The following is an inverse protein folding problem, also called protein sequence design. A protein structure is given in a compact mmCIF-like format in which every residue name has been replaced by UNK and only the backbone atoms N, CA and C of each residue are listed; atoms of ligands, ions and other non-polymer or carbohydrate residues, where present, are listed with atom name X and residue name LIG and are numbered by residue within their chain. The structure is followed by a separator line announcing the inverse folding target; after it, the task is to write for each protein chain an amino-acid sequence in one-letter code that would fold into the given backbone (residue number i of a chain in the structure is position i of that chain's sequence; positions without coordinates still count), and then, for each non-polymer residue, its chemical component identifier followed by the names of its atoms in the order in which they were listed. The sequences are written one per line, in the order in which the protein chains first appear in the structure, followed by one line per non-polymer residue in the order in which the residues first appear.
data_IF_560996343882
#
_entry.id   IF_560996343882
#
_cell.length_a   1.000
_cell.length_b   1.000
_cell.length_c   1.000
_cell.angle_alpha   90.00
_cell.angle_beta   90.00
_cell.angle_gamma   90.00
#
_symmetry.space_group_name_H-M   'P 1'
#
loop_
_entity.id
_entity.type
_entity.pdbx_description
1 polymer ?
#
# COMPACT_ATOMS: atom_id res chain seq x y z
N UNK A 1 0.46 28.90 4.18
CA UNK A 1 1.15 27.42 3.98
C UNK A 1 -0.16 26.66 4.57
N UNK A 2 -0.75 25.90 3.35
CA UNK A 2 -2.21 24.48 4.06
C UNK A 2 -0.76 23.48 5.13
N UNK A 3 -0.82 23.33 6.09
CA UNK A 3 -0.21 21.70 6.26
C UNK A 3 -0.68 21.02 6.10
N UNK A 4 -0.04 20.38 5.22
CA UNK A 4 -0.55 19.07 5.02
C UNK A 4 0.06 17.72 6.01
N UNK A 5 -0.79 17.53 7.01
CA UNK A 5 -0.64 16.66 7.43
C UNK A 5 -1.43 15.15 7.18
N UNK A 6 -0.37 14.23 6.58
CA UNK A 6 -0.81 12.77 6.39
C UNK A 6 -0.91 12.07 7.52
N UNK A 7 -2.35 11.35 7.25
CA UNK A 7 -2.91 10.90 8.70
C UNK A 7 -3.29 9.21 7.72
N UNK A 8 -2.50 8.18 8.36
CA UNK A 8 -2.55 6.66 8.36
C UNK A 8 -4.11 6.58 9.21
N UNK A 9 -5.12 6.01 8.70
CA UNK A 9 -6.58 5.67 9.41
C UNK A 9 -6.76 4.89 9.91
N UNK A 10 -6.94 4.63 11.79
CA UNK A 10 -6.89 3.61 12.11
C UNK A 10 -8.34 3.51 12.65
N UNK A 11 -9.01 2.50 12.21
CA UNK A 11 -10.58 2.49 12.57
C UNK A 11 -11.43 2.07 13.86
N UNK A 12 -11.88 3.21 14.01
CA UNK A 12 -12.82 3.28 15.34
C UNK A 12 -14.05 2.01 15.04
N UNK A 13 -14.34 1.43 15.67
CA UNK A 13 -15.48 0.16 15.69
C UNK A 13 -16.66 0.86 16.06
N UNK A 14 -18.00 1.00 15.44
CA UNK A 14 -19.25 1.09 15.16
C UNK A 14 -19.75 -0.08 15.05
N UNK A 15 -20.82 -0.17 16.01
CA UNK A 15 -21.87 -1.69 16.67
C UNK A 15 -23.09 -1.30 15.50
N UNK A 16 -23.70 -2.01 14.92
CA UNK A 16 -24.90 -2.46 14.21
C UNK A 16 -24.58 -3.06 13.21
N UNK A 17 -24.18 -4.30 13.40
CA UNK A 17 -25.33 -5.61 11.96
C UNK A 17 -26.45 -5.35 12.01
N UNK A 18 -26.84 -5.03 10.86
CA UNK A 18 -28.29 -5.99 10.18
C UNK A 18 -27.56 -6.31 8.62
N UNK A 19 -28.09 -7.43 8.68
CA UNK A 19 -28.55 -8.09 7.25
C UNK A 19 -29.28 -8.14 6.60
N UNK A 20 -28.68 -8.36 5.37
CA UNK A 20 -29.74 -9.54 3.74
C UNK A 20 -29.11 -9.55 3.04
N UNK A 21 -28.87 -11.05 2.85
CA UNK A 21 -28.70 -11.88 1.51
C UNK A 21 -28.88 -11.32 0.12
N UNK A 22 -28.32 -12.01 -0.68
CA UNK A 22 -28.61 -12.75 -1.58
C UNK A 22 -28.21 -12.11 -2.93
N UNK A 23 -26.79 -12.12 -3.97
CA UNK A 23 -26.93 -12.80 -5.51
C UNK A 23 -25.24 -13.53 -5.28
N UNK A 24 -25.73 -14.84 -4.97
CA UNK A 24 -24.85 -16.25 -6.10
C UNK A 24 -24.66 -15.88 -7.77
N UNK A 25 -23.44 -15.66 -7.45
CA UNK A 25 -22.71 -15.41 -9.07
C UNK A 25 -21.47 -15.79 -9.65
N UNK A 26 -21.33 -16.86 -9.91
CA UNK A 26 -19.87 -17.18 -10.80
C UNK A 26 -19.13 -17.19 -10.00
N UNK A 27 -18.73 -18.43 -9.17
CA UNK A 27 -17.37 -19.04 -8.76
C UNK A 27 -16.52 -19.45 -10.36
N UNK A 28 -15.58 -18.87 -11.18
CA UNK A 28 -14.53 -19.73 -11.64
C UNK A 28 -14.36 -21.40 -11.51
N UNK A 29 -14.09 -21.87 -12.32
CA UNK A 29 -14.14 -23.60 -12.37
C UNK A 29 -12.85 -23.56 -11.79
N UNK A 30 -12.56 -24.41 -10.22
CA UNK A 30 -11.36 -25.09 -10.36
C UNK A 30 -10.28 -25.28 -12.04
N UNK A 31 -9.11 -25.14 -12.04
CA UNK A 31 -8.40 -25.03 -13.55
C UNK A 31 -7.71 -26.58 -12.71
N UNK A 32 -7.58 -27.48 -13.69
CA UNK A 32 -7.02 -28.91 -13.02
C UNK A 32 -5.29 -28.39 -13.30
N UNK A 33 -4.59 -29.15 -12.29
CA UNK A 33 -3.52 -28.35 -12.25
C UNK A 33 -3.07 -30.31 -13.19
N UNK A 34 -2.58 -29.38 -14.21
CA UNK A 34 -1.89 -30.46 -15.20
C UNK A 34 -0.62 -30.63 -14.89
N UNK A 35 0.28 -31.35 -14.10
CA UNK A 35 1.55 -31.40 -14.18
C UNK A 35 2.71 -31.63 -15.17
N UNK A 36 3.26 -30.59 -15.97
CA UNK A 36 4.03 -30.52 -16.36
C UNK A 36 5.91 -30.72 -16.41
N UNK A 37 6.44 -31.15 -16.57
CA UNK A 37 7.85 -31.83 -16.36
C UNK A 37 8.55 -30.42 -16.39
N UNK A 38 8.86 -30.10 -15.23
CA UNK A 38 10.12 -28.78 -15.11
C UNK A 38 11.38 -29.57 -16.04
N UNK A 39 11.64 -29.22 -17.31
CA UNK A 39 12.89 -29.22 -17.73
C UNK A 39 14.01 -28.72 -17.61
N UNK A 40 15.02 -28.84 -16.84
CA UNK A 40 15.98 -28.15 -16.09
C UNK A 40 17.18 -27.88 -17.33
N UNK A 41 17.49 -27.00 -17.45
CA UNK A 41 18.65 -26.92 -18.30
C UNK A 41 18.84 -25.65 -19.72
N UNK A 42 19.26 -24.44 -18.73
CA UNK A 42 20.04 -23.30 -19.59
C UNK A 42 20.89 -22.38 -19.12
N UNK A 43 22.52 -23.06 -18.77
CA UNK A 43 23.03 -22.17 -18.00
C UNK A 43 23.42 -20.64 -18.88
N UNK A 44 23.00 -19.42 -18.52
CA UNK A 44 23.51 -18.56 -19.01
C UNK A 44 22.44 -17.15 -18.36
N UNK A 45 23.55 -16.42 -17.77
CA UNK A 45 23.06 -15.07 -17.42
C UNK A 45 22.13 -14.20 -18.36
N UNK A 46 21.06 -13.75 -17.81
CA UNK A 46 20.12 -12.85 -18.47
C UNK A 46 18.51 -13.82 -18.39
N UNK A 47 18.14 -14.37 -17.45
CA UNK A 47 16.57 -14.69 -17.94
C UNK A 47 16.03 -13.57 -17.74
N UNK A 48 15.42 -12.72 -18.40
CA UNK A 48 14.49 -11.80 -17.98
C UNK A 48 13.00 -12.68 -17.33
N UNK A 49 12.62 -11.84 -16.47
CA UNK A 49 11.07 -12.14 -16.12
C UNK A 49 10.13 -12.76 -16.89
N UNK A 50 9.82 -11.97 -18.06
CA UNK A 50 9.25 -12.62 -19.19
C UNK A 50 9.13 -14.07 -19.88
N UNK A 51 10.37 -14.78 -19.79
CA UNK A 51 10.58 -15.93 -19.56
C UNK A 51 9.87 -17.27 -18.81
N UNK A 52 9.68 -16.68 -17.74
CA UNK A 52 9.08 -17.52 -16.50
C UNK A 52 7.73 -17.97 -16.59
N UNK A 53 7.26 -19.27 -17.14
CA UNK A 53 6.09 -19.12 -17.76
C UNK A 53 4.75 -18.65 -16.67
N UNK A 54 5.19 -18.88 -14.82
CA UNK A 54 3.89 -18.07 -14.35
C UNK A 54 3.72 -16.54 -14.21
N UNK A 55 4.72 -15.54 -14.30
CA UNK A 55 4.68 -14.05 -14.95
C UNK A 55 4.02 -14.37 -15.90
N UNK A 56 4.16 -14.87 -16.96
CA UNK A 56 3.26 -15.09 -18.51
C UNK A 56 1.89 -14.93 -18.22
N UNK A 57 1.31 -15.82 -16.93
CA UNK A 57 -0.13 -16.59 -16.76
C UNK A 57 0.00 -15.15 -16.17
N UNK A 58 0.02 -14.32 -14.80
CA UNK A 58 -0.14 -13.40 -14.05
C UNK A 58 0.04 -12.24 -13.97
N UNK A 59 0.69 -11.78 -15.07
CA UNK A 59 0.59 -10.08 -15.41
C UNK A 59 0.76 -9.17 -14.38
N UNK A 60 -1.34 -9.30 -14.04
CA UNK A 60 -1.85 -8.72 -13.28
C UNK A 60 -1.43 -8.89 -11.96
N UNK A 61 -0.43 -9.80 -11.16
CA UNK A 61 0.08 -9.64 -10.03
C UNK A 61 1.41 -9.68 -10.31
N UNK A 62 2.13 -9.60 -11.28
CA UNK A 62 3.57 -9.70 -11.55
C UNK A 62 3.68 -7.99 -11.53
N UNK A 63 2.68 -7.10 -11.44
CA UNK A 63 2.97 -5.63 -12.37
C UNK A 63 4.02 -4.99 -11.41
N UNK A 64 4.70 -3.88 -12.37
CA UNK A 64 5.95 -3.51 -11.55
C UNK A 64 5.19 -2.14 -11.04
N UNK A 65 3.78 -1.61 -10.69
CA UNK A 65 2.88 -1.14 -10.47
C UNK A 65 1.74 -1.15 -9.84
N UNK A 66 1.55 -0.48 -8.75
CA UNK A 66 0.15 -1.04 -7.76
C UNK A 66 -1.08 0.39 -8.30
N UNK A 67 -1.82 0.16 -8.54
CA UNK A 67 -2.69 1.32 -9.61
C UNK A 67 -4.01 0.93 -8.36
N UNK A 68 -4.44 0.31 -7.28
CA UNK A 68 -5.24 0.36 -6.27
C UNK A 68 -5.30 -0.65 -5.11
N UNK A 69 -5.52 0.02 -3.87
CA UNK A 69 -5.36 -0.91 -3.12
C UNK A 69 -6.59 -2.46 -3.09
N UNK A 70 -6.26 -3.25 -3.12
CA UNK A 70 -7.38 -4.65 -3.26
C UNK A 70 -8.41 -4.24 -3.00
N UNK A 71 -9.15 -4.61 -3.83
CA UNK A 71 -10.97 -4.19 -3.55
C UNK A 71 -11.33 -4.70 -1.88
N UNK A 72 -12.36 -4.18 -1.36
CA UNK A 72 -13.02 -4.31 -0.06
C UNK A 72 -13.11 -5.62 0.62
N UNK A 73 -11.62 -5.91 1.17
CA UNK A 73 -11.99 -7.24 1.81
C UNK A 73 -12.77 -7.08 2.87
N UNK A 74 -13.34 -8.38 3.81
CA UNK A 74 -13.88 -8.72 4.64
C UNK A 74 -13.56 -8.13 6.10
N UNK A 75 -12.24 -8.21 5.83
CA UNK A 75 -11.32 -8.06 6.99
C UNK A 75 -10.48 -6.47 7.13
N UNK A 76 -11.42 -5.45 8.03
CA UNK A 76 -10.66 -4.40 8.40
C UNK A 76 -9.70 -4.52 9.42
N UNK A 77 -8.70 -3.32 9.21
CA UNK A 77 -7.57 -3.75 9.66
C UNK A 77 -7.70 -2.31 11.17
N UNK A 78 -8.49 -3.02 12.04
CA UNK A 78 -7.88 -2.01 13.81
C UNK A 78 -6.41 -1.77 14.38
N UNK A 79 -6.35 -1.12 14.40
CA UNK A 79 -5.20 -0.35 15.54
C UNK A 79 -5.71 -0.20 17.03
N UNK A 80 -6.20 -0.86 17.78
CA UNK A 80 -6.67 -1.35 19.06
C UNK A 80 -5.13 0.39 20.03
N UNK A 81 -6.32 1.17 20.66
CA UNK A 81 -5.12 2.13 21.14
C UNK A 81 -5.21 1.65 23.01
N UNK A 82 -3.66 2.11 23.31
CA UNK A 82 -4.08 1.77 24.90
C UNK A 82 -5.05 3.05 25.79
N UNK A 83 -5.49 2.08 26.59
CA UNK A 83 -6.61 2.86 27.56
C UNK A 83 -5.91 4.40 27.58
N UNK A 84 -6.76 5.31 27.79
CA UNK A 84 -6.10 6.50 27.88
C UNK A 84 -5.06 7.22 27.60
N UNK A 85 -4.81 7.00 26.15
CA UNK A 85 -4.30 7.31 25.12
C UNK A 85 -4.91 8.42 24.48
N UNK A 86 -4.17 9.56 24.85
CA UNK A 86 -4.81 10.54 23.47
C UNK A 86 -3.84 11.51 22.54
N UNK A 87 -4.61 11.97 21.51
CA UNK A 87 -4.16 12.33 20.45
C UNK A 87 -2.46 12.93 20.19
N UNK A 88 -1.75 12.47 19.80
CA UNK A 88 -0.51 13.18 19.85
C UNK A 88 0.06 14.04 18.63
N UNK A 89 0.08 14.91 18.54
CA UNK A 89 0.76 16.14 17.34
C UNK A 89 2.00 16.07 17.48
N UNK A 90 2.97 15.71 16.60
CA UNK A 90 4.45 16.04 16.73
C UNK A 90 4.78 16.90 15.35
N UNK A 91 5.37 18.11 15.35
CA UNK A 91 5.97 18.98 14.30
C UNK A 91 6.45 17.73 12.95
N UNK A 92 6.52 18.35 11.80
CA UNK A 92 7.52 17.57 10.62
C UNK A 92 8.56 17.92 11.08
N UNK A 93 9.47 17.18 10.55
CA UNK A 93 11.16 17.57 10.11
C UNK A 93 11.47 18.38 9.53
N UNK A 94 12.57 19.54 9.85
CA UNK A 94 13.29 20.24 8.72
C UNK A 94 13.61 19.77 7.55
N UNK A 95 13.15 19.75 6.48
CA UNK A 95 14.04 19.34 4.91
C UNK A 95 14.24 20.57 4.15
N UNK A 96 15.33 20.04 3.74
CA UNK A 96 15.62 20.85 2.03
C UNK A 96 15.11 21.19 1.20
N UNK A 97 14.66 22.28 0.36
CA UNK A 97 14.17 22.23 -0.44
C UNK A 97 13.71 21.03 -1.39
N UNK A 98 14.88 20.47 -2.02
CA UNK A 98 14.93 19.53 -2.72
C UNK A 98 13.96 18.18 -2.31
N UNK A 99 14.54 17.91 -0.93
CA UNK A 99 13.47 16.77 -0.45
C UNK A 99 11.88 16.96 -0.04
N UNK A 100 11.62 18.85 -0.02
CA UNK A 100 9.94 18.92 0.01
C UNK A 100 9.66 18.70 -1.06
N UNK A 101 9.99 19.11 -2.62
CA UNK A 101 9.95 19.23 -3.46
C UNK A 101 9.35 17.57 -3.99
N UNK A 102 10.42 17.13 -3.47
CA UNK A 102 10.31 15.15 -3.70
C UNK A 102 9.68 14.69 -2.89
N UNK A 103 8.59 14.93 -1.57
CA UNK A 103 8.01 14.72 -0.68
C UNK A 103 6.63 14.93 -1.58
N UNK A 104 6.33 16.39 -2.05
CA UNK A 104 5.11 16.33 -2.31
C UNK A 104 4.89 15.78 -3.60
N UNK A 105 5.74 15.34 -4.45
CA UNK A 105 5.44 14.58 -5.62
C UNK A 105 5.07 13.45 -5.18
N UNK A 106 6.04 12.48 -4.36
CA UNK A 106 5.13 11.33 -3.49
C UNK A 106 4.04 11.46 -3.04
N UNK A 107 3.51 12.40 -2.21
CA UNK A 107 2.30 12.72 -2.21
C UNK A 107 1.01 12.35 -2.72
N UNK A 108 1.38 13.28 -4.09
CA UNK A 108 0.31 13.40 -5.32
C UNK A 108 0.42 12.01 -5.79
N UNK A 109 1.11 11.53 -6.20
CA UNK A 109 1.10 9.98 -7.06
C UNK A 109 0.40 9.14 -5.65
N UNK A 110 0.68 9.15 -4.59
CA UNK A 110 -0.60 8.22 -3.60
C UNK A 110 -1.84 8.62 -3.34
N UNK A 111 -1.95 10.35 -3.43
CA UNK A 111 -3.07 10.61 -3.37
C UNK A 111 -3.90 10.23 -5.05
N UNK A 112 -3.22 10.25 -6.37
CA UNK A 112 -3.47 9.76 -7.52
C UNK A 112 -4.29 8.57 -7.59
N UNK A 113 -3.28 7.69 -6.93
CA UNK A 113 -3.48 5.88 -6.77
C UNK A 113 -4.54 5.58 -5.12
N UNK A 114 -5.29 6.85 -4.88
CA UNK A 114 -6.23 6.57 -3.83
C UNK A 114 -5.27 5.68 -2.88
N UNK A 115 -4.15 5.76 -2.50
CA UNK A 115 -3.44 5.11 -1.26
C UNK A 115 -4.14 5.83 -0.02
N UNK A 116 -4.04 7.15 -0.56
CA UNK A 116 -4.02 8.34 1.03
C UNK A 116 -5.51 9.15 0.83
N UNK A 117 -5.54 9.74 1.67
CA UNK A 117 -6.87 10.76 1.38
C UNK A 117 -6.43 12.01 2.41
N UNK A 118 -7.35 13.12 1.99
CA UNK A 118 -6.51 14.31 2.76
C UNK A 118 -7.74 14.07 4.48
N UNK A 119 -7.24 14.58 4.97
CA UNK A 119 -7.64 14.19 6.68
C UNK A 119 -7.96 15.28 7.43
N UNK A 120 -8.79 15.36 8.87
CA UNK A 120 -8.80 16.69 9.35
C UNK A 120 -8.44 15.79 11.35
N UNK A 121 -7.10 15.27 11.47
CA UNK A 121 -7.04 14.45 12.68
C UNK A 121 -6.29 15.32 13.57
N UNK A 122 -6.78 14.88 14.56
CA UNK A 122 -6.11 15.42 16.09
C UNK A 122 -4.65 14.52 16.18
N UNK A 123 -4.54 13.31 15.43
CA UNK A 123 -3.49 12.50 15.89
C UNK A 123 -2.48 13.60 14.50
N UNK A 124 -1.29 13.86 14.43
CA UNK A 124 0.16 13.70 13.89
C UNK A 124 1.10 13.55 13.81
N UNK A 125 1.61 12.87 12.59
CA UNK A 125 2.71 12.23 12.68
C UNK A 125 3.69 12.83 11.74
N UNK A 126 5.32 12.78 12.40
CA UNK A 126 6.01 13.33 11.00
C UNK A 126 6.75 12.42 10.34
N UNK A 127 7.16 12.97 9.26
CA UNK A 127 7.41 12.31 7.86
C UNK A 127 8.99 12.57 7.84
N UNK A 128 9.65 11.87 6.89
CA UNK A 128 11.07 11.86 6.61
C UNK A 128 10.97 11.61 5.06
N UNK A 129 12.40 11.72 4.48
CA UNK A 129 12.81 11.76 3.29
C UNK A 129 13.93 10.86 3.67
N UNK A 130 13.74 9.39 2.87
CA UNK A 130 15.02 8.34 3.02
C UNK A 130 15.62 7.92 1.83
N UNK A 131 16.98 8.29 2.01
CA UNK A 131 17.81 7.97 0.86
C UNK A 131 18.40 6.78 0.90
N UNK A 132 17.65 6.20 -0.13
CA UNK A 132 18.19 4.41 -0.35
C UNK A 132 19.47 4.34 -0.82
N UNK A 133 19.97 3.06 -1.56
CA UNK A 133 21.20 2.49 -1.98
C UNK A 133 21.06 2.76 -3.22
N UNK A 134 20.18 2.89 -4.16
CA UNK A 134 19.89 3.04 -5.68
C UNK A 134 20.28 5.06 -6.09
N UNK A 135 20.30 5.58 -4.52
CA UNK A 135 20.20 7.62 -4.53
C UNK A 135 19.07 7.89 -4.41
N UNK A 136 17.92 7.07 -4.75
CA UNK A 136 16.33 7.53 -4.68
C UNK A 136 15.93 7.59 -3.00
N UNK A 137 14.80 8.26 -3.25
CA UNK A 137 14.58 9.02 -1.69
C UNK A 137 13.08 8.56 -2.02
N UNK A 138 12.88 8.10 -0.28
CA UNK A 138 11.60 7.33 -0.18
C UNK A 138 10.93 7.90 1.27
N UNK A 139 9.67 8.22 0.79
CA UNK A 139 8.61 8.58 2.46
C UNK A 139 8.53 7.55 3.41
N UNK A 140 8.62 8.36 4.37
CA UNK A 140 8.25 7.33 5.62
C UNK A 140 7.81 8.25 6.71
N UNK A 141 7.27 7.34 7.20
CA UNK A 141 5.77 7.86 8.58
C UNK A 141 6.35 7.28 9.68
N UNK A 142 6.96 8.00 10.68
CA UNK A 142 7.32 7.89 12.01
C UNK A 142 6.48 7.67 13.08
N UNK A 143 6.44 6.29 13.25
CA UNK A 143 5.00 6.30 14.19
C UNK A 143 5.64 5.72 15.56
N UNK A 144 6.87 6.09 15.96
CA UNK A 144 7.50 6.03 17.01
C UNK A 144 6.66 6.64 18.39
#
# INVERSE_FOLDING_TARGET
MPNVSLHVTLPIPRDEDKETRDKDKQRPPPRNCSNTPLTAGVSGDDQTLEQIPIVCEFPEVFSDDIDEFQPNREVKFAIELVLGAGPISSAPYRMSPLEMAKMKAQLEDLLGKHFIRPSVSPWGVSVLMVKKKDRSMRLCVDYQ
#
